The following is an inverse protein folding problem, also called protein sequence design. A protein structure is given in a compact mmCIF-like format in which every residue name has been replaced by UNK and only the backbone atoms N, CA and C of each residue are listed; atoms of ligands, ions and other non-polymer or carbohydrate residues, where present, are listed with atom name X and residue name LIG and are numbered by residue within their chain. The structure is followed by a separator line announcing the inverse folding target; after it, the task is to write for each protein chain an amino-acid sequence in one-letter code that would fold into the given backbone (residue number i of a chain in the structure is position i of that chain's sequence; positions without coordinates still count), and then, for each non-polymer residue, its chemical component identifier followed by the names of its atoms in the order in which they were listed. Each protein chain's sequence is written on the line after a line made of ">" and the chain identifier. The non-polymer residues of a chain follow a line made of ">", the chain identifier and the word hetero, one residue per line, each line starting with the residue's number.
data_IF_231950498853
#
_entry.id   IF_231950498853
#
_cell.length_a   1.000
_cell.length_b   1.000
_cell.length_c   1.000
_cell.angle_alpha   90.00
_cell.angle_beta   90.00
_cell.angle_gamma   90.00
#
_symmetry.space_group_name_H-M   'P 1'
#
loop_
_entity.id
_entity.type
_entity.pdbx_description
1 polymer ?
#
# COMPACT_ATOMS: atom_id res chain seq x y z
N UNK A 1 -19.97 -11.44 47.41
CA UNK A 1 -18.98 -11.48 46.86
C UNK A 1 -19.58 -12.54 46.23
N UNK A 2 -19.80 -12.27 44.44
CA UNK A 2 -19.94 -13.01 43.27
C UNK A 2 -19.17 -12.12 42.45
N UNK A 3 -18.01 -12.96 41.95
CA UNK A 3 -17.16 -12.25 41.06
C UNK A 3 -17.65 -11.67 39.46
N UNK A 4 -17.10 -10.02 39.12
CA UNK A 4 -17.31 -9.64 38.24
C UNK A 4 -16.43 -9.73 37.03
N UNK A 5 -15.67 -10.73 37.07
CA UNK A 5 -14.41 -11.07 36.12
C UNK A 5 -14.74 -11.72 34.83
N UNK A 6 -15.87 -12.06 34.71
CA UNK A 6 -16.62 -12.53 33.45
C UNK A 6 -17.27 -12.09 32.47
N UNK A 7 -17.03 -11.10 32.33
CA UNK A 7 -17.39 -10.18 30.93
C UNK A 7 -16.23 -9.99 29.98
N UNK A 8 -16.58 -11.07 28.82
CA UNK A 8 -15.07 -10.55 27.70
C UNK A 8 -15.28 -9.25 27.57
N UNK A 9 -13.78 -8.75 27.47
CA UNK A 9 -13.72 -7.29 27.07
C UNK A 9 -13.94 -6.88 25.68
N UNK A 10 -14.86 -5.77 25.61
CA UNK A 10 -15.50 -5.71 24.19
C UNK A 10 -14.50 -5.88 23.32
N UNK A 11 -15.00 -6.16 22.28
CA UNK A 11 -13.76 -6.13 21.43
C UNK A 11 -13.28 -5.23 20.61
N UNK A 12 -14.33 -4.05 20.55
CA UNK A 12 -14.17 -2.29 20.21
C UNK A 12 -13.30 -2.20 21.20
N UNK A 13 -12.97 -2.22 22.61
CA UNK A 13 -11.93 -2.05 23.36
C UNK A 13 -10.66 -2.47 23.01
N UNK A 14 -10.37 -3.94 23.02
CA UNK A 14 -9.25 -4.60 22.09
C UNK A 14 -8.43 -3.30 20.45
N UNK A 15 -9.84 -3.42 19.94
CA UNK A 15 -9.78 -2.45 19.10
C UNK A 15 -9.27 -1.14 18.85
N UNK A 16 -9.82 -0.97 19.78
CA UNK A 16 -9.34 1.23 20.49
C UNK A 16 -7.74 1.25 20.71
N UNK A 17 -7.91 -0.06 21.47
CA UNK A 17 -6.63 -0.07 22.48
C UNK A 17 -5.11 -0.30 21.05
N UNK A 18 -5.45 -1.07 20.19
CA UNK A 18 -4.65 -1.38 19.10
C UNK A 18 -4.50 -0.20 17.56
N UNK A 19 -5.82 0.06 17.61
CA UNK A 19 -5.80 1.38 16.28
C UNK A 19 -6.01 2.72 16.60
N UNK A 20 -6.20 3.14 18.29
CA UNK A 20 -6.13 4.32 18.61
C UNK A 20 -5.06 5.61 17.74
N UNK A 21 -5.69 7.23 17.56
CA UNK A 21 -4.55 7.70 16.85
C UNK A 21 -2.83 7.85 17.58
N UNK A 22 -2.81 7.02 18.59
CA UNK A 22 -1.55 7.48 19.15
C UNK A 22 -1.14 5.99 19.56
N UNK A 23 -1.04 4.90 18.03
CA UNK A 23 -0.21 4.24 17.77
C UNK A 23 0.54 3.81 16.08
N UNK A 24 1.75 3.32 16.76
CA UNK A 24 3.08 3.15 15.44
C UNK A 24 2.26 2.45 14.25
N UNK A 25 1.57 1.31 13.98
CA UNK A 25 0.95 1.39 13.01
C UNK A 25 -0.26 1.96 12.06
N UNK A 26 -0.56 3.38 12.96
CA UNK A 26 -1.57 4.36 11.64
C UNK A 26 -0.35 5.16 11.17
N UNK A 27 0.83 5.52 12.22
CA UNK A 27 1.69 6.26 12.05
C UNK A 27 2.29 5.66 10.53
N UNK A 28 2.50 4.01 10.52
CA UNK A 28 3.38 3.75 9.40
C UNK A 28 2.48 3.58 8.16
N UNK A 29 1.12 3.20 8.45
CA UNK A 29 0.13 3.09 7.35
C UNK A 29 -0.15 4.77 6.56
N UNK A 30 0.04 5.79 7.74
CA UNK A 30 0.38 7.19 7.07
C UNK A 30 1.14 7.52 6.27
N UNK A 31 2.56 6.79 7.19
CA UNK A 31 4.19 7.08 6.35
C UNK A 31 3.68 6.44 4.77
N UNK A 32 3.36 4.91 4.66
CA UNK A 32 3.57 4.38 3.54
C UNK A 32 2.28 4.80 2.81
N UNK A 33 1.53 5.33 2.72
CA UNK A 33 0.17 5.80 1.89
C UNK A 33 1.20 7.30 1.15
N UNK A 34 1.64 7.65 2.14
CA UNK A 34 2.65 9.21 1.87
C UNK A 34 3.79 9.33 0.75
N UNK A 35 4.24 8.02 1.20
CA UNK A 35 5.15 7.54 0.32
C UNK A 35 4.89 6.75 -0.77
N UNK A 36 4.20 5.84 -0.91
CA UNK A 36 3.43 5.37 -2.14
C UNK A 36 2.78 6.74 -2.81
N UNK A 37 1.95 7.72 -2.20
CA UNK A 37 1.48 8.88 -3.19
C UNK A 37 3.21 9.81 -4.24
N UNK A 38 4.16 9.77 -3.11
CA UNK A 38 5.29 10.58 -3.75
C UNK A 38 5.92 9.48 -4.89
N UNK A 39 5.93 8.46 -4.66
CA UNK A 39 6.34 7.63 -5.77
C UNK A 39 5.74 7.57 -6.91
N UNK A 40 3.60 7.12 -6.89
CA UNK A 40 3.18 7.32 -8.25
C UNK A 40 2.92 9.12 -8.28
N UNK A 41 3.57 10.04 -7.66
CA UNK A 41 3.59 11.33 -8.59
C UNK A 41 4.97 11.21 -9.41
N UNK A 42 6.48 10.74 -8.94
CA UNK A 42 7.33 11.18 -9.39
C UNK A 42 7.61 10.00 -10.51
N UNK A 43 6.79 8.38 -10.53
CA UNK A 43 6.83 7.64 -11.56
C UNK A 43 5.97 8.03 -12.67
N UNK A 44 4.74 9.33 -12.70
CA UNK A 44 4.18 9.68 -13.25
C UNK A 44 5.08 11.11 -14.21
N UNK A 45 6.31 11.49 -13.71
CA UNK A 45 6.74 12.64 -13.60
C UNK A 45 8.19 12.15 -15.12
N UNK A 46 7.97 11.08 -14.45
CA UNK A 46 9.38 9.91 -15.78
C UNK A 46 8.70 9.66 -16.45
N UNK A 47 7.42 9.16 -16.73
CA UNK A 47 6.81 8.33 -17.99
C UNK A 47 6.20 9.93 -18.91
N UNK A 48 5.43 11.06 -18.61
CA UNK A 48 5.89 12.29 -19.16
C UNK A 48 6.22 13.38 -19.17
N UNK A 49 6.65 13.55 -18.36
CA UNK A 49 7.79 14.46 -18.43
C UNK A 49 9.24 14.47 -18.92
N UNK A 50 10.01 13.46 -18.44
CA UNK A 50 11.19 13.54 -17.78
C UNK A 50 12.15 13.38 -19.66
N UNK A 51 11.33 12.77 -20.51
CA UNK A 51 11.53 13.32 -22.20
C UNK A 51 11.81 15.20 -22.29
N UNK A 52 11.32 15.76 -21.35
CA UNK A 52 11.80 17.50 -21.72
C UNK A 52 12.72 17.75 -21.04
N UNK A 53 13.33 17.38 -20.40
CA UNK A 53 14.55 18.18 -20.06
C UNK A 53 15.43 16.21 -18.86
N UNK A 54 16.41 16.07 -19.58
CA UNK A 54 17.03 15.17 -19.08
C UNK A 54 17.70 15.11 -17.63
N UNK A 55 18.01 15.79 -17.57
CA UNK A 55 18.87 16.19 -16.15
C UNK A 55 18.16 15.95 -15.18
N UNK A 56 16.68 16.85 -15.39
CA UNK A 56 15.77 16.63 -14.08
C UNK A 56 15.54 15.30 -13.96
N UNK A 57 14.64 14.78 -14.99
CA UNK A 57 14.45 13.36 -15.50
C UNK A 57 15.23 12.13 -14.63
N UNK A 58 16.26 12.08 -14.91
CA UNK A 58 17.66 11.88 -13.58
C UNK A 58 17.70 11.74 -12.35
N UNK A 59 17.42 13.23 -12.06
CA UNK A 59 17.55 13.73 -10.56
C UNK A 59 16.18 12.87 -10.05
N UNK A 60 15.06 12.59 -10.95
CA UNK A 60 13.81 12.15 -10.64
C UNK A 60 13.76 10.84 -10.44
N UNK A 61 14.89 10.33 -11.15
CA UNK A 61 15.00 8.40 -11.35
C UNK A 61 15.38 8.26 -10.09
N UNK A 62 16.60 8.85 -9.75
CA UNK A 62 17.31 8.57 -8.84
C UNK A 62 16.69 9.09 -7.47
N UNK A 63 15.30 10.16 -7.21
CA UNK A 63 14.50 10.03 -5.97
C UNK A 63 13.84 9.25 -6.04
N UNK A 64 12.63 8.91 -7.31
CA UNK A 64 12.06 7.84 -7.01
C UNK A 64 12.44 6.28 -6.46
N UNK A 65 13.79 5.78 -7.19
CA UNK A 65 14.63 4.90 -6.14
C UNK A 65 14.61 4.87 -5.07
N UNK A 66 15.69 6.03 -4.47
CA UNK A 66 15.54 6.23 -3.46
C UNK A 66 14.40 6.50 -2.19
N UNK A 67 13.36 6.50 -2.98
CA UNK A 67 12.03 6.39 -1.60
C UNK A 67 11.21 4.75 -2.14
N UNK A 68 11.62 4.82 -3.23
CA UNK A 68 11.01 3.60 -3.56
C UNK A 68 11.56 2.07 -3.17
N UNK A 69 12.67 1.97 -2.82
CA UNK A 69 13.69 0.88 -1.94
C UNK A 69 13.29 0.89 -0.56
N UNK A 70 13.05 2.28 0.28
CA UNK A 70 12.62 1.98 1.35
C UNK A 70 11.38 1.41 1.71
N UNK A 71 10.45 2.26 0.94
CA UNK A 71 8.89 1.73 0.94
C UNK A 71 8.47 0.71 0.23
N UNK A 72 9.59 -0.42 -0.52
CA UNK A 72 9.45 -1.81 -0.40
C UNK A 72 9.83 -2.47 0.86
N UNK A 73 10.58 -2.08 1.16
CA UNK A 73 11.22 -2.65 2.64
C UNK A 73 10.29 -2.49 3.76
N UNK A 74 9.90 -1.49 4.33
CA UNK A 74 8.98 -0.82 4.97
C UNK A 74 7.51 -1.36 4.84
N UNK A 75 7.27 -1.63 3.32
CA UNK A 75 5.91 -2.20 3.09
C UNK A 75 5.83 -3.91 3.45
N UNK A 76 6.86 -4.84 3.00
CA UNK A 76 7.32 -5.63 2.96
C UNK A 76 7.42 -6.82 4.39
N UNK A 77 7.86 -5.79 5.31
CA UNK A 77 8.40 -5.99 6.89
C UNK A 77 7.16 -5.83 7.53
N UNK A 78 5.90 -5.73 6.99
CA UNK A 78 4.64 -4.71 7.77
C UNK A 78 3.60 -5.62 7.33
N UNK A 79 3.42 -5.63 5.68
CA UNK A 79 2.47 -6.52 4.76
C UNK A 79 1.78 -7.69 5.77
N UNK A 80 2.87 -8.68 5.96
CA UNK A 80 2.18 -10.13 6.39
C UNK A 80 1.45 -9.92 7.79
N UNK A 81 2.46 -9.26 8.70
CA UNK A 81 1.58 -9.10 9.96
C UNK A 81 0.13 -8.36 9.87
N UNK A 82 0.37 -7.68 9.41
CA UNK A 82 -1.14 -6.54 8.97
C UNK A 82 -2.29 -7.41 8.63
N UNK A 83 -1.96 -8.17 7.31
CA UNK A 83 -2.84 -9.05 6.51
C UNK A 83 -3.18 -10.15 7.16
N UNK A 84 -2.46 -11.06 7.83
CA UNK A 84 -3.03 -12.19 8.77
C UNK A 84 -3.42 -12.07 10.70
N UNK A 85 -4.02 -10.47 10.04
CA UNK A 85 -4.49 -10.23 11.73
C UNK A 85 -5.94 -9.78 11.11
N UNK A 86 -5.94 -8.71 9.82
CA UNK A 86 -7.45 -8.17 9.34
C UNK A 86 -7.95 -8.96 8.31
N UNK A 87 -7.37 -9.07 7.42
CA UNK A 87 -7.97 -9.58 6.20
C UNK A 87 -8.92 -10.86 6.35
N UNK A 88 -9.09 -12.17 6.65
CA UNK A 88 -9.89 -13.12 7.19
C UNK A 88 -10.61 -12.97 7.91
N UNK A 89 -10.54 -11.97 8.81
CA UNK A 89 -11.48 -11.89 9.58
C UNK A 89 -12.18 -10.37 9.65
N UNK A 90 -12.68 -10.15 8.52
CA UNK A 90 -13.02 -8.77 7.70
C UNK A 90 -14.91 -9.50 7.78
N UNK A 91 -15.66 -8.78 8.98
CA UNK A 91 -17.18 -9.17 8.56
C UNK A 91 -17.87 -8.33 6.87
N UNK A 92 -16.92 -7.52 6.47
CA UNK A 92 -17.26 -6.85 5.04
C UNK A 92 -16.84 -7.44 3.89
N UNK A 93 -17.48 -7.68 3.20
CA UNK A 93 -17.12 -8.79 1.94
C UNK A 93 -16.46 -8.07 0.77
N UNK A 94 -17.28 -6.52 0.26
CA UNK A 94 -16.74 -5.98 -0.91
C UNK A 94 -15.11 -5.14 0.17
N UNK A 95 -15.06 -5.01 1.32
CA UNK A 95 -13.88 -4.39 1.87
C UNK A 95 -12.74 -5.80 2.19
N UNK A 96 -12.87 -6.59 2.16
CA UNK A 96 -12.01 -7.52 2.42
C UNK A 96 -11.65 -7.85 0.83
N UNK A 97 -12.58 -8.34 -0.11
CA UNK A 97 -12.07 -8.02 -1.82
C UNK A 97 -11.29 -7.19 -2.04
N UNK A 98 -11.65 -6.01 -2.08
CA UNK A 98 -10.44 -4.78 -2.54
C UNK A 98 -9.51 -5.09 -1.43
N UNK A 99 -9.14 -5.10 -0.39
CA UNK A 99 -8.04 -5.28 0.05
C UNK A 99 -6.94 -6.38 -0.66
N UNK A 100 -7.29 -7.47 -0.28
CA UNK A 100 -7.01 -8.41 -1.43
C UNK A 100 -6.28 -8.21 -2.78
N UNK A 101 -7.53 -7.57 -3.25
CA UNK A 101 -7.03 -6.83 -4.76
C UNK A 101 -5.73 -6.05 -4.79
N UNK A 102 -6.08 -5.10 -3.64
CA UNK A 102 -5.27 -4.06 -3.09
C UNK A 102 -3.39 -4.83 -2.92
N UNK A 103 -3.52 -5.44 -2.00
CA UNK A 103 -2.49 -6.54 -1.92
C UNK A 103 -1.63 -6.94 -2.79
N UNK A 104 -2.43 -7.77 -3.92
CA UNK A 104 -1.88 -8.46 -5.44
C UNK A 104 -1.49 -7.14 -6.06
N UNK A 105 -1.77 -5.99 -6.08
CA UNK A 105 -1.47 -4.69 -6.58
C UNK A 105 -0.22 -4.27 -6.53
N UNK A 106 -0.18 -4.27 -5.35
CA UNK A 106 1.00 -3.63 -4.32
C UNK A 106 2.02 -4.71 -4.63
N UNK A 107 2.07 -6.25 -4.39
CA UNK A 107 2.79 -6.98 -4.78
C UNK A 107 3.33 -6.56 -6.52
N UNK A 108 2.83 -6.53 -7.43
CA UNK A 108 3.07 -6.40 -8.65
C UNK A 108 3.63 -5.08 -9.08
N UNK A 109 3.74 -4.08 -8.29
CA UNK A 109 3.81 -2.33 -8.44
C UNK A 109 5.46 -2.82 -7.82
N UNK A 110 5.41 -3.20 -6.60
CA UNK A 110 7.02 -3.42 -6.02
C UNK A 110 8.03 -4.34 -6.63
N UNK A 111 6.95 -6.02 -7.36
CA UNK A 111 7.78 -6.67 -8.20
C UNK A 111 8.72 -6.18 -9.45
N UNK A 112 7.45 -5.57 -9.99
CA UNK A 112 8.28 -5.04 -10.94
C UNK A 112 8.85 -3.79 -11.22
N UNK A 113 8.78 -2.92 -10.12
CA UNK A 113 9.77 -1.91 -9.60
C UNK A 113 11.21 -2.34 -9.32
N UNK A 114 11.49 -3.02 -8.81
CA UNK A 114 12.33 -4.04 -8.64
C UNK A 114 13.06 -4.38 -9.67
N UNK A 115 12.56 -5.23 -10.16
CA UNK A 115 12.90 -6.04 -11.97
C UNK A 115 13.32 -4.61 -12.49
N UNK A 116 12.61 -3.56 -12.46
CA UNK A 116 12.68 -2.47 -13.45
C UNK A 116 14.28 -1.63 -12.88
N UNK A 117 14.73 -2.38 -11.62
CA UNK A 117 15.51 -1.07 -10.57
C UNK A 117 17.22 -2.25 -11.16
N UNK A 118 17.29 -3.46 -11.12
CA UNK A 118 17.60 -4.55 -11.38
C UNK A 118 19.02 -4.53 -12.36
N UNK A 119 18.64 -3.95 -13.80
CA UNK A 119 19.68 -3.05 -14.29
C UNK A 119 21.35 -2.03 -13.91
N UNK A 120 20.25 -1.30 -13.51
CA UNK A 120 21.11 0.19 -12.51
C UNK A 120 22.09 -0.45 -11.41
N UNK A 121 21.16 -1.09 -10.34
CA UNK A 121 21.93 -1.96 -9.43
C UNK A 121 23.42 -3.02 -10.37
N UNK A 122 23.10 -3.88 -11.05
CA UNK A 122 24.00 -4.56 -11.77
C UNK A 122 25.40 -3.42 -12.05
N UNK A 123 24.76 -2.18 -12.94
CA UNK A 123 25.89 -1.35 -13.48
C UNK A 123 26.31 -1.30 -12.37
N UNK A 124 26.07 -0.75 -11.46
CA UNK A 124 26.76 -0.17 -10.05
C UNK A 124 27.36 -0.76 -9.47
N UNK A 125 27.66 -2.49 -9.57
CA UNK A 125 28.29 -3.63 -9.28
C UNK A 125 29.43 -3.77 -10.03
N UNK A 126 29.47 -3.19 -11.36
CA UNK A 126 30.50 -3.01 -12.56
C UNK A 126 30.16 -3.80 -13.65
N UNK A 127 28.72 -4.43 -13.27
CA UNK A 127 28.49 -5.56 -14.71
C UNK A 127 27.79 -4.38 -15.74
N UNK A 128 27.67 -4.87 -17.25
CA UNK A 128 26.75 -4.50 -17.76
C UNK A 128 25.53 -5.25 -18.40
N UNK A 129 24.27 -5.01 -17.84
CA UNK A 129 23.17 -6.02 -18.21
C UNK A 129 21.60 -5.49 -18.33
N UNK A 130 20.99 -5.81 -18.89
CA UNK A 130 19.80 -4.92 -19.46
C UNK A 130 18.52 -5.88 -20.07
N UNK A 131 17.81 -5.46 -19.73
CA UNK A 131 16.26 -6.33 -20.20
C UNK A 131 16.08 -6.54 -21.61
N UNK A 132 15.29 -7.31 -22.51
CA UNK A 132 15.13 -7.25 -23.41
C UNK A 132 14.19 -5.59 -23.43
N UNK A 133 14.13 -5.80 -24.51
CA UNK A 133 13.52 -3.96 -25.42
C UNK A 133 12.10 -4.58 -24.58
N UNK A 134 10.98 -5.64 -25.08
CA UNK A 134 10.01 -5.91 -25.08
C UNK A 134 9.49 -6.38 -23.32
N UNK A 135 10.74 -6.95 -22.91
CA UNK A 135 10.53 -7.14 -21.03
C UNK A 135 10.56 -5.89 -20.40
N UNK A 136 11.17 -4.84 -21.03
CA UNK A 136 11.24 -3.03 -20.54
C UNK A 136 9.98 -2.84 -20.40
N UNK A 137 9.65 -2.88 -21.88
CA UNK A 137 7.93 -2.25 -22.06
C UNK A 137 6.67 -2.81 -21.42
N UNK A 138 6.78 -4.39 -21.55
CA UNK A 138 6.40 -5.54 -20.17
C UNK A 138 5.97 -4.39 -18.43
N UNK A 139 7.54 -4.77 -18.24
CA UNK A 139 7.22 -4.28 -17.01
C UNK A 139 7.68 -2.65 -16.65
N UNK A 140 7.34 -1.90 -17.58
CA UNK A 140 7.04 -0.31 -17.46
C UNK A 140 5.36 0.10 -17.68
N UNK A 141 4.90 -1.18 -18.67
CA UNK A 141 3.23 -0.75 -18.89
C UNK A 141 2.59 -1.84 -17.27
N UNK A 142 2.78 -2.88 -17.04
CA UNK A 142 2.98 -2.95 -15.24
C UNK A 142 3.12 -2.67 -14.26
N UNK A 143 4.19 -1.64 -14.15
CA UNK A 143 4.66 -0.78 -13.26
C UNK A 143 3.44 0.37 -13.01
N UNK A 144 3.61 0.68 -14.37
CA UNK A 144 2.67 2.08 -14.39
C UNK A 144 1.21 2.15 -13.77
N UNK A 145 0.69 0.81 -15.11
CA UNK A 145 -0.89 1.04 -14.55
C UNK A 145 -1.11 0.33 -13.53
N UNK A 146 -0.07 -0.43 -13.09
CA UNK A 146 -0.44 -1.35 -11.54
C UNK A 146 -0.55 -0.33 -10.60
N UNK A 147 0.11 0.66 -10.71
CA UNK A 147 0.32 1.79 -9.65
C UNK A 147 -0.42 2.67 -9.84
N UNK A 148 -1.26 2.95 -10.64
CA UNK A 148 -2.45 3.81 -11.01
C UNK A 148 -3.66 3.47 -10.38
N UNK A 149 -4.06 2.22 -10.49
CA UNK A 149 -4.40 0.77 -10.39
C UNK A 149 -4.72 0.59 -8.53
N UNK A 150 -3.12 0.26 -8.21
CA UNK A 150 -3.49 0.53 -6.84
C UNK A 150 -3.58 2.04 -6.12
N UNK A 151 -3.27 3.44 -6.58
CA UNK A 151 -3.62 4.29 -5.83
C UNK A 151 -5.24 4.22 -5.96
N UNK A 152 -5.85 4.23 -7.17
CA UNK A 152 -7.41 4.41 -6.81
C UNK A 152 -7.88 2.85 -5.99
N UNK A 153 -6.99 2.00 -6.02
CA UNK A 153 -7.69 1.04 -5.17
C UNK A 153 -7.83 1.55 -4.13
N UNK A 154 -6.41 2.00 -3.28
CA UNK A 154 -6.20 2.69 -2.49
C UNK A 154 -7.03 3.83 -1.96
N UNK A 155 -7.31 4.97 -2.18
CA UNK A 155 -8.45 5.96 -2.08
C UNK A 155 -10.00 5.56 -1.78
N UNK A 156 -10.41 4.05 -2.91
CA UNK A 156 -11.57 3.53 -2.73
C UNK A 156 -11.23 2.68 -0.93
N UNK A 157 -10.31 1.88 -1.16
CA UNK A 157 -9.80 1.65 0.37
C UNK A 157 -10.49 2.05 1.67
N UNK A 158 -9.28 3.40 1.37
CA UNK A 158 -9.75 4.08 2.40
C UNK A 158 -11.38 4.65 2.89
N UNK A 159 -11.84 5.57 1.17
CA UNK A 159 -12.88 6.23 1.02
C UNK A 159 -14.08 4.81 2.35
N UNK A 160 -13.70 3.58 1.85
CA UNK A 160 -15.37 2.92 2.06
C UNK A 160 -14.73 2.50 4.29
N UNK A 161 -13.10 2.65 4.74
CA UNK A 161 -12.84 2.99 5.96
C UNK A 161 -13.65 3.87 6.98
N UNK A 162 -13.68 5.05 5.88
CA UNK A 162 -14.49 6.53 6.74
C UNK A 162 -15.91 6.37 6.69
N UNK A 163 -16.81 5.58 5.41
CA UNK A 163 -17.94 5.48 5.55
C UNK A 163 -18.25 3.81 6.13
N UNK A 164 -18.99 4.11 7.02
CA UNK A 164 -20.17 3.59 7.82
C UNK A 164 -21.25 4.08 7.60
N UNK A 165 -22.05 3.23 6.90
CA UNK A 165 -23.82 3.65 6.77
C UNK A 165 -24.15 3.22 8.13
N UNK A 166 -24.27 4.70 9.10
CA UNK A 166 -25.33 4.57 10.02
C UNK A 166 -26.56 3.97 9.71
N UNK A 167 -26.74 2.48 9.88
CA UNK A 167 -28.10 1.96 9.51
C UNK A 167 -28.43 1.08 10.68
N UNK A 168 -29.30 2.01 11.40
CA UNK A 168 -30.26 1.14 12.21
C UNK A 168 -29.98 0.79 13.59
N UNK A 169 -29.36 1.91 14.25
CA UNK A 169 -30.05 1.66 15.83
C UNK A 169 -31.05 2.53 15.99
N UNK A 170 -32.07 2.23 15.32
CA UNK A 170 -33.25 2.47 16.15
C UNK A 170 -34.54 1.01 15.74
N UNK A 171 -35.03 0.32 16.88
CA UNK A 171 -36.40 -0.49 17.02
C UNK A 171 -36.14 -1.90 17.61
N UNK A 172 -35.69 -2.06 18.57
CA UNK A 172 -36.58 -3.01 19.22
C UNK A 172 -36.16 -2.97 21.18
N UNK A 173 -36.77 -2.20 22.00
CA UNK A 173 -37.30 -2.67 23.19
C UNK A 173 -37.77 -3.85 23.10
N UNK A 174 -37.59 -4.84 24.37
CA UNK A 174 -37.82 -5.98 24.63
C UNK A 174 -39.48 -5.55 25.63
N UNK A 175 -40.93 -5.80 24.94
CA UNK A 175 -41.75 -5.93 25.96
C UNK A 175 -41.71 -7.11 26.45
#
# INVERSE_FOLDING_TARGET
>A
MKSLETLPEPACRRFVLEYGPKRAGVRRALALSLLFAVLVGTGLHLEFLAGRNWNAGEAVLLAHLAVGLPFAALFLSWIGGHVLRGLPRSERPVFSVLGWLLLAKFVLVIGTGLMMALPTAFFLAGGVWFWSFEATHVLTFLHLWGSLAAAVGLLAHLAMRHWEPRAVRHGRRPS
#
